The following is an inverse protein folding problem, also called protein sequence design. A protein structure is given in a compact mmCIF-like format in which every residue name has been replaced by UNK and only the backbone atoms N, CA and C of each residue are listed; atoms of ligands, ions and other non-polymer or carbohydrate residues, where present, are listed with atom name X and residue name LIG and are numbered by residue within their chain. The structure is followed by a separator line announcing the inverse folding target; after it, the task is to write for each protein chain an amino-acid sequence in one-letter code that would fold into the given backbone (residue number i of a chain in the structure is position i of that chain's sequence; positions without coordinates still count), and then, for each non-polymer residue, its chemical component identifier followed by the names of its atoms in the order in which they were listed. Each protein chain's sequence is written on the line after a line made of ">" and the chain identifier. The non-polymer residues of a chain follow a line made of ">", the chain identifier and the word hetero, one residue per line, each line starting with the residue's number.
data_IF_697903632753
#
_entry.id   IF_697903632753
#
_cell.length_a   1.000
_cell.length_b   1.000
_cell.length_c   1.000
_cell.angle_alpha   90.00
_cell.angle_beta   90.00
_cell.angle_gamma   90.00
#
_symmetry.space_group_name_H-M   'P 1'
#
loop_
_entity.id
_entity.type
_entity.pdbx_description
1 polymer ?
#
# COMPACT_ATOMS: atom_id res chain seq x y z
N UNK A 1 -7.84 -17.32 4.50
CA UNK A 1 -7.20 -16.31 5.16
C UNK A 1 -7.63 -15.40 4.89
N UNK A 2 -8.36 -14.86 3.91
CA UNK A 2 -8.96 -13.05 3.48
C UNK A 2 -10.03 -13.15 4.44
N UNK A 3 -10.81 -14.29 4.62
CA UNK A 3 -12.23 -14.34 5.82
C UNK A 3 -11.91 -13.70 7.28
N UNK A 4 -10.30 -14.67 7.44
CA UNK A 4 -9.99 -15.18 8.92
C UNK A 4 -9.58 -12.91 9.25
N UNK A 5 -8.70 -12.60 8.23
CA UNK A 5 -7.95 -11.41 8.43
C UNK A 5 -9.49 -10.66 8.48
N UNK A 6 -10.71 -10.77 7.56
CA UNK A 6 -11.62 -9.60 7.65
C UNK A 6 -12.55 -10.38 9.62
N UNK A 7 -12.59 -11.14 9.34
CA UNK A 7 -13.42 -11.17 10.88
C UNK A 7 -12.76 -11.11 11.83
N UNK A 8 -11.24 -11.16 11.71
CA UNK A 8 -10.29 -10.59 13.14
C UNK A 8 -9.70 -9.36 13.09
N UNK A 9 -10.35 -7.95 12.11
CA UNK A 9 -10.10 -7.00 11.78
C UNK A 9 -8.49 -6.70 11.66
N UNK A 10 -7.72 -7.50 10.60
CA UNK A 10 -6.63 -7.68 10.44
C UNK A 10 -6.61 -6.64 9.10
N UNK A 11 -6.31 -5.62 9.15
CA UNK A 11 -6.16 -4.77 7.74
C UNK A 11 -4.25 -4.38 7.78
N UNK A 12 -3.98 -4.19 6.69
CA UNK A 12 -2.16 -4.03 6.28
C UNK A 12 -2.63 -2.66 6.44
N UNK A 13 -1.71 -2.30 7.38
CA UNK A 13 -1.31 0.08 6.99
C UNK A 13 -1.08 -0.02 5.50
N UNK A 14 -1.56 0.86 4.85
CA UNK A 14 -1.23 1.40 3.25
C UNK A 14 -1.72 2.71 3.39
N UNK A 15 -0.24 3.01 2.28
CA UNK A 15 -0.79 4.42 2.10
C UNK A 15 -1.40 4.37 0.00
N UNK A 16 -2.31 4.66 -0.29
CA UNK A 16 -2.95 5.33 -1.36
C UNK A 16 -2.36 6.36 -1.99
N UNK A 17 -1.88 5.97 -3.46
CA UNK A 17 -1.23 6.93 -4.10
C UNK A 17 -1.98 6.53 -5.65
N UNK A 18 -1.49 7.64 -6.29
CA UNK A 18 -2.31 7.61 -7.68
C UNK A 18 -1.49 6.83 -8.89
N UNK A 19 -1.46 6.75 -10.07
CA UNK A 19 -0.73 6.26 -10.74
C UNK A 19 0.14 6.63 -11.16
N UNK A 20 0.05 8.32 -11.48
CA UNK A 20 0.95 9.33 -11.86
C UNK A 20 2.29 8.74 -10.84
N UNK A 21 2.11 8.86 -9.60
CA UNK A 21 3.02 8.81 -8.35
C UNK A 21 3.97 7.40 -7.95
N UNK A 22 4.04 6.34 -9.31
CA UNK A 22 4.77 5.25 -9.05
C UNK A 22 5.53 5.15 -8.90
N UNK A 23 6.43 6.13 -9.34
CA UNK A 23 8.12 6.17 -9.87
C UNK A 23 8.27 6.68 -8.24
N UNK A 24 7.97 7.76 -7.94
CA UNK A 24 8.59 8.56 -6.16
C UNK A 24 7.99 7.30 -5.78
N UNK A 25 6.92 6.63 -5.78
CA UNK A 25 6.20 5.61 -4.48
C UNK A 25 7.90 4.54 -4.54
N UNK A 26 8.13 4.26 -5.57
CA UNK A 26 9.37 3.39 -5.76
C UNK A 26 10.76 3.56 -5.46
N UNK A 27 10.88 4.77 -5.47
CA UNK A 27 11.97 5.37 -5.36
C UNK A 27 12.08 5.62 -3.41
N UNK A 28 11.06 5.42 -3.14
CA UNK A 28 10.83 5.63 -1.43
C UNK A 28 11.05 4.55 -1.07
N UNK A 29 10.19 3.29 -1.83
CA UNK A 29 10.97 1.68 -1.32
C UNK A 29 11.96 1.24 -1.19
N UNK A 30 13.00 2.23 -2.34
CA UNK A 30 14.16 1.75 -2.29
C UNK A 30 15.08 2.66 -1.28
N UNK A 31 14.50 3.16 -0.53
CA UNK A 31 15.83 4.22 0.71
C UNK A 31 15.30 3.21 1.23
N UNK A 32 14.57 2.27 1.75
CA UNK A 32 14.40 1.56 2.67
C UNK A 32 13.38 2.02 3.99
N UNK A 33 13.18 3.28 3.81
CA UNK A 33 12.05 3.95 4.55
C UNK A 33 10.80 3.88 4.41
N UNK A 34 10.21 2.61 4.49
CA UNK A 34 8.53 2.33 4.22
C UNK A 34 8.50 1.13 5.22
N UNK A 35 7.38 1.64 6.02
CA UNK A 35 7.03 0.54 6.94
C UNK A 35 5.63 0.06 6.72
N UNK A 36 5.02 0.47 5.56
CA UNK A 36 3.76 0.56 5.10
C UNK A 36 3.91 0.27 3.42
N UNK A 37 2.14 -0.67 3.01
CA UNK A 37 2.52 -0.57 1.99
C UNK A 37 1.38 0.10 0.71
N UNK A 38 2.54 0.55 -0.09
CA UNK A 38 1.85 1.22 -1.05
C UNK A 38 0.21 0.75 -2.28
N UNK A 39 -0.33 1.21 -2.12
CA UNK A 39 -1.75 0.70 -3.21
C UNK A 39 -1.98 1.92 -4.20
N UNK A 40 -2.18 1.55 -5.45
CA UNK A 40 -2.57 2.13 -6.58
C UNK A 40 -3.75 1.82 -6.51
N UNK A 41 -4.67 3.63 -6.64
CA UNK A 41 -6.10 3.85 -6.90
C UNK A 41 -6.40 4.00 -8.00
N UNK A 42 -6.55 2.51 -8.78
CA UNK A 42 -7.36 2.40 -10.13
C UNK A 42 -7.82 2.84 -10.49
N UNK A 43 -9.15 3.42 -9.92
CA UNK A 43 -10.69 4.19 -9.92
C UNK A 43 -10.25 5.31 -10.47
N UNK A 44 -9.43 6.10 -9.77
CA UNK A 44 -8.89 7.53 -9.86
C UNK A 44 -7.96 7.93 -10.92
#
# INVERSE_FOLDING_TARGET
>A
ILDFCAAHGIAPEVEMIKIEDINDAFDKIKSEDVRFRYVIDMAK
#
